data_IF_258813156178
#
_entry.id   IF_258813156178
#
_cell.length_a   1.000
_cell.length_b   1.000
_cell.length_c   1.000
_cell.angle_alpha   90.00
_cell.angle_beta   90.00
_cell.angle_gamma   90.00
#
_symmetry.space_group_name_H-M   'P 1'
#
loop_
_entity.id
_entity.type
_entity.pdbx_description
1 polymer ?
#
# COMPACT_ATOMS: atom_id res chain seq x y z
N UNK A 1 -15.88 -20.63 -8.25
CA UNK A 1 -14.58 -19.90 -7.50
C UNK A 1 -14.21 -18.60 -8.24
N UNK A 2 -14.02 -17.46 -7.11
CA UNK A 2 -13.67 -16.67 -8.04
C UNK A 2 -12.29 -16.21 -8.52
N UNK A 3 -11.12 -16.94 -8.38
CA UNK A 3 -9.99 -17.32 -9.16
C UNK A 3 -10.02 -17.42 -10.90
N UNK A 4 -11.63 -18.61 -10.57
CA UNK A 4 -11.63 -19.30 -12.24
C UNK A 4 -12.29 -18.50 -12.78
N UNK A 5 -13.43 -17.56 -11.92
CA UNK A 5 -14.45 -16.29 -13.16
C UNK A 5 -13.02 -15.58 -13.55
N UNK A 6 -12.53 -14.93 -12.69
CA UNK A 6 -11.22 -14.05 -12.85
C UNK A 6 -10.13 -14.61 -14.17
N UNK A 7 -10.01 -15.61 -14.14
CA UNK A 7 -9.46 -16.11 -15.24
C UNK A 7 -10.58 -15.91 -16.82
N UNK A 8 -11.25 -16.17 -16.98
CA UNK A 8 -12.55 -16.07 -17.74
C UNK A 8 -12.56 -14.46 -18.48
N UNK A 9 -12.28 -13.71 -17.55
CA UNK A 9 -12.04 -12.39 -18.01
C UNK A 9 -10.87 -11.50 -17.92
N UNK A 10 -9.92 -12.44 -18.13
CA UNK A 10 -8.13 -12.10 -17.75
C UNK A 10 -8.00 -10.57 -16.72
N UNK A 11 -8.75 -10.88 -15.78
CA UNK A 11 -8.65 -9.90 -14.75
C UNK A 11 -7.47 -10.68 -13.66
N UNK A 12 -7.01 -9.86 -12.50
CA UNK A 12 -6.54 -9.90 -11.26
C UNK A 12 -7.28 -9.28 -10.34
N UNK A 13 -7.76 -10.35 -9.70
CA UNK A 13 -8.31 -9.91 -8.22
C UNK A 13 -6.98 -9.42 -6.95
N UNK A 14 -7.46 -8.27 -6.79
CA UNK A 14 -5.91 -7.83 -5.39
C UNK A 14 -6.87 -7.55 -4.10
N UNK A 15 -6.64 -8.55 -3.00
CA UNK A 15 -6.90 -7.97 -1.60
C UNK A 15 -6.29 -6.75 -1.39
N UNK A 16 -7.10 -5.64 -0.60
CA UNK A 16 -6.03 -4.69 -0.18
C UNK A 16 -5.74 -4.68 1.37
N UNK A 17 -4.56 -4.34 2.10
CA UNK A 17 -4.22 -4.69 3.29
C UNK A 17 -4.52 -3.56 4.03
N UNK A 18 -6.20 -3.48 4.17
CA UNK A 18 -6.43 -2.18 4.15
C UNK A 18 -7.52 -2.59 5.78
N UNK A 19 -7.88 -2.09 6.40
CA UNK A 19 -8.99 -2.82 7.88
C UNK A 19 -9.12 -3.61 8.27
N UNK A 20 -9.61 -4.67 8.40
CA UNK A 20 -9.36 -6.05 9.02
C UNK A 20 -8.15 -6.91 8.82
N UNK A 21 -7.60 -6.36 7.62
CA UNK A 21 -6.93 -7.15 6.40
C UNK A 21 -5.80 -6.50 6.75
N UNK A 22 -5.16 -5.83 7.61
CA UNK A 22 -3.99 -5.13 8.37
C UNK A 22 -2.68 -6.24 8.47
N UNK A 23 -3.04 -7.38 8.79
CA UNK A 23 -1.87 -8.34 9.08
C UNK A 23 -1.38 -9.11 8.05
N UNK A 24 -0.23 -9.02 7.74
CA UNK A 24 0.19 -9.30 6.04
C UNK A 24 0.53 -11.02 5.97
N UNK A 25 0.86 -11.37 7.48
CA UNK A 25 0.68 -13.30 7.65
C UNK A 25 -0.93 -13.54 7.56
N UNK A 26 -2.21 -12.77 7.95
CA UNK A 26 -3.26 -13.27 7.60
C UNK A 26 -3.42 -13.42 6.18
N UNK A 27 -2.95 -12.09 5.21
CA UNK A 27 -3.71 -11.99 4.12
C UNK A 27 -2.02 -12.81 3.32
N UNK A 28 -1.05 -13.44 4.13
CA UNK A 28 -0.25 -14.45 2.87
C UNK A 28 -1.02 -15.63 3.27
N UNK A 29 -1.40 -16.29 4.27
CA UNK A 29 -2.20 -17.56 4.50
C UNK A 29 -3.51 -17.72 3.77
N UNK A 30 -4.36 -16.56 3.22
CA UNK A 30 -5.14 -16.02 2.12
C UNK A 30 -4.42 -16.73 0.94
N UNK A 31 -3.63 -16.26 0.50
CA UNK A 31 -2.49 -16.08 -0.79
C UNK A 31 -2.47 -17.85 -0.90
N UNK A 32 -1.76 -18.56 -0.05
CA UNK A 32 -1.65 -19.64 -0.08
C UNK A 32 -2.74 -20.66 0.23
N UNK A 33 -3.83 -20.62 0.81
CA UNK A 33 -5.18 -21.23 0.88
C UNK A 33 -5.82 -21.40 -0.43
N UNK A 34 -5.94 -19.81 -0.75
CA UNK A 34 -6.66 -19.63 -2.51
C UNK A 34 -5.80 -20.36 -3.69
N UNK A 35 -4.68 -20.35 -3.78
CA UNK A 35 -3.55 -20.69 -4.34
C UNK A 35 -3.97 -20.61 -6.04
N UNK A 36 -3.88 -19.33 -6.80
CA UNK A 36 -4.59 -18.84 -7.83
C UNK A 36 -3.68 -18.04 -8.20
N UNK A 37 -3.59 -17.81 -9.52
CA UNK A 37 -2.97 -16.70 -9.99
C UNK A 37 -3.41 -15.57 -10.68
N UNK A 38 -4.30 -15.70 -10.24
CA UNK A 38 -5.51 -14.36 -10.40
C UNK A 38 -5.99 -13.97 -9.21
N UNK A 39 -5.42 -14.27 -8.04
CA UNK A 39 -5.97 -13.72 -6.77
C UNK A 39 -4.93 -13.37 -6.23
N UNK A 40 -4.58 -11.74 -5.98
CA UNK A 40 -3.28 -11.27 -5.33
C UNK A 40 -3.20 -9.65 -4.28
N UNK A 41 -2.45 -9.24 -4.28
CA UNK A 41 -2.39 -8.43 -3.15
C UNK A 41 -1.83 -7.26 -3.68
N UNK A 42 -3.24 -5.99 -3.23
CA UNK A 42 -2.59 -4.54 -3.06
C UNK A 42 -1.82 -4.33 -2.01
N UNK A 43 -0.68 -3.91 -1.56
CA UNK A 43 0.01 -3.75 -0.59
C UNK A 43 -0.13 -1.99 -0.63
N UNK A 44 -1.08 -1.89 0.32
CA UNK A 44 -1.17 -0.36 1.26
C UNK A 44 -0.14 -0.22 2.32
N UNK A 45 0.89 0.60 1.84
CA UNK A 45 2.08 0.92 2.53
C UNK A 45 1.98 1.51 4.14
N UNK A 46 0.97 1.90 4.07
CA UNK A 46 0.60 2.63 5.48
C UNK A 46 0.02 2.05 6.29
N UNK A 47 -1.22 0.78 5.81
CA UNK A 47 -2.16 0.33 7.33
C UNK A 47 -1.38 -0.42 7.67
N UNK A 48 -0.55 -1.46 7.28
CA UNK A 48 0.49 -2.71 8.20
C UNK A 48 0.95 -2.22 9.35
N UNK A 49 1.83 -1.05 8.94
CA UNK A 49 2.72 0.13 9.30
C UNK A 49 1.79 0.79 10.80
N UNK A 50 0.88 1.60 9.95
CA UNK A 50 0.48 2.32 11.06
C UNK A 50 -0.52 1.75 11.98
N UNK A 51 -1.40 0.81 11.99
CA UNK A 51 -2.42 0.02 12.58
C UNK A 51 -2.04 -1.09 13.33
N UNK A 52 -1.19 -1.99 12.61
CA UNK A 52 -0.89 -3.24 13.18
C UNK A 52 0.55 -3.07 13.49
N UNK A 53 1.57 -2.03 13.58
CA UNK A 53 3.11 -1.36 13.81
C UNK A 53 4.17 -2.30 13.36
N UNK A 54 3.66 -3.14 12.55
CA UNK A 54 4.04 -4.05 11.58
C UNK A 54 5.52 -3.18 10.80
N UNK A 55 6.75 -3.93 11.24
CA UNK A 55 7.69 -3.62 10.21
C UNK A 55 7.79 -3.81 9.37
N UNK A 56 8.11 -2.75 8.09
CA UNK A 56 8.48 -3.02 6.25
C UNK A 56 8.51 -4.46 6.26
N UNK A 57 10.04 -4.71 7.09
CA UNK A 57 10.42 -6.02 6.40
C UNK A 57 9.79 -7.16 6.90
N UNK A 58 9.33 -7.10 7.81
CA UNK A 58 7.79 -8.17 7.67
C UNK A 58 6.66 -8.30 6.78
N UNK A 59 6.46 -7.24 6.67
CA UNK A 59 5.18 -6.95 5.18
C UNK A 59 5.86 -7.47 3.99
N UNK A 60 6.72 -7.08 3.55
CA UNK A 60 7.46 -6.90 2.32
C UNK A 60 7.30 -9.04 2.74
N UNK A 61 8.64 -9.59 3.59
CA UNK A 61 8.56 -10.67 3.49
C UNK A 61 7.22 -11.56 2.96
N UNK A 62 6.35 -11.39 4.16
CA UNK A 62 5.00 -11.99 3.54
C UNK A 62 4.53 -12.14 2.68
N UNK A 63 4.25 -10.28 1.86
CA UNK A 63 3.53 -10.26 0.83
C UNK A 63 3.99 -10.21 -0.90
N UNK A 64 5.42 -9.61 -0.64
CA UNK A 64 6.34 -9.49 -1.84
C UNK A 64 5.83 -9.89 -3.33
N UNK A 65 5.85 -11.82 -2.83
CA UNK A 65 5.57 -12.46 -4.08
C UNK A 65 4.04 -12.80 -4.57
N UNK A 66 3.73 -11.72 -3.66
CA UNK A 66 1.90 -11.63 -4.45
C UNK A 66 1.74 -10.27 -4.60
N UNK A 67 2.07 -8.99 -4.45
CA UNK A 67 1.90 -8.12 -4.62
C UNK A 67 2.21 -7.38 -6.36
N UNK A 68 0.58 -6.89 -6.65
CA UNK A 68 0.83 -6.81 -8.05
C UNK A 68 0.28 -5.02 -8.25
N UNK A 69 -0.03 -4.22 -6.83
CA UNK A 69 -0.39 -3.23 -6.96
C UNK A 69 0.00 -2.36 -5.30
N UNK A 70 0.81 -1.15 -5.31
CA UNK A 70 0.83 -0.82 -3.99
C UNK A 70 0.06 0.93 -3.96
N UNK A 71 -0.39 1.44 -2.82
CA UNK A 71 -0.75 2.35 -2.49
C UNK A 71 0.05 2.78 -1.50
N UNK A 72 0.19 4.25 -1.80
CA UNK A 72 1.17 5.06 -1.13
C UNK A 72 0.51 5.87 -0.79
N UNK A 73 0.50 6.33 0.81
CA UNK A 73 0.36 7.39 1.27
C UNK A 73 1.36 7.65 2.52
N UNK A 74 0.90 9.12 3.32
CA UNK A 74 1.82 9.21 4.37
C UNK A 74 0.83 9.98 5.58
N UNK A 75 1.83 9.91 6.66
CA UNK A 75 0.89 10.57 7.66
C UNK A 75 1.84 10.38 9.14
N UNK A 76 1.02 11.33 10.11
CA UNK A 76 2.30 11.56 11.06
C UNK A 76 1.08 10.97 12.09
N UNK A 77 1.17 10.86 13.45
CA UNK A 77 0.96 10.45 14.66
C UNK A 77 0.80 12.09 15.70
N UNK A 78 0.14 12.40 16.06
CA UNK A 78 0.07 13.81 16.96
C UNK A 78 0.56 13.46 18.45
N UNK A 79 0.99 14.34 19.01
CA UNK A 79 1.15 14.25 21.10
C UNK A 79 0.09 13.80 21.38
N UNK A 80 -1.02 13.50 21.35
CA UNK A 80 -2.74 12.87 21.75
C UNK A 80 -2.74 12.26 21.14
N UNK A 81 -2.46 11.27 19.93
CA UNK A 81 -2.57 10.28 19.36
C UNK A 81 -3.05 10.30 17.96
N UNK A 82 -3.77 10.91 17.93
CA UNK A 82 -4.32 11.54 16.65
C UNK A 82 -3.36 11.49 15.14
N UNK A 83 -4.22 10.64 14.59
CA UNK A 83 -3.73 10.54 12.87
C UNK A 83 -3.67 11.79 12.48
N UNK A 84 -3.12 12.15 11.41
CA UNK A 84 -3.06 13.46 10.43
C UNK A 84 -2.47 12.97 9.48
N UNK A 85 -3.21 12.89 8.15
CA UNK A 85 -2.22 12.52 6.93
C UNK A 85 -1.51 13.74 6.55
N UNK A 86 -0.74 13.38 5.41
CA UNK A 86 0.26 14.47 5.31
C UNK A 86 0.71 14.35 3.60
N UNK A 87 1.28 15.25 3.37
CA UNK A 87 2.36 15.40 2.04
C UNK A 87 3.04 13.79 2.32
N UNK A 88 3.15 13.27 0.90
CA UNK A 88 4.26 12.06 1.11
C UNK A 88 6.07 12.88 1.36
N UNK A 89 6.16 12.52 2.47
CA UNK A 89 7.68 12.63 3.00
C UNK A 89 7.38 13.43 4.05
N UNK A 90 6.31 14.05 4.46
CA UNK A 90 6.55 15.14 5.51
C UNK A 90 6.33 14.39 6.39
N UNK A 91 5.63 12.89 6.37
CA UNK A 91 4.97 11.54 7.75
C UNK A 91 5.93 10.62 8.08
N UNK A 92 5.86 10.28 9.06
CA UNK A 92 6.66 9.02 9.85
C UNK A 92 6.04 7.69 8.74
N UNK A 93 5.88 7.40 8.05
CA UNK A 93 5.33 6.07 7.10
C UNK A 93 7.13 5.77 6.72
N UNK A 94 7.45 4.91 6.99
CA UNK A 94 8.82 4.60 5.81
C UNK A 94 8.42 4.40 4.79
N UNK A 95 7.89 5.13 3.36
CA UNK A 95 8.01 4.54 2.65
C UNK A 95 8.33 4.82 1.68
N UNK A 96 9.89 5.48 1.57
CA UNK A 96 10.60 5.53 0.27
C UNK A 96 11.60 4.08 0.97
N UNK A 97 11.19 3.58 2.10
CA UNK A 97 11.80 2.24 2.27
C UNK A 97 11.59 1.07 1.96
N UNK A 98 10.68 1.37 2.00
CA UNK A 98 9.49 -0.08 1.38
C UNK A 98 9.40 -0.15 0.23
N UNK A 99 9.29 1.31 -0.58
CA UNK A 99 9.50 1.39 -2.13
C UNK A 99 11.06 0.94 -2.33
N UNK A 100 11.81 1.24 -1.93
CA UNK A 100 13.31 0.35 -2.33
C UNK A 100 13.30 -0.50 -2.33
N UNK A 101 12.68 -1.60 -1.13
CA UNK A 101 12.59 -2.46 -0.93
C UNK A 101 11.72 -3.72 -2.17
N UNK A 102 10.55 -3.00 -2.46
CA UNK A 102 10.26 -3.86 -3.73
C UNK A 102 10.89 -3.35 -5.18
N UNK A 103 11.60 -2.11 -5.25
CA UNK A 103 12.32 -1.98 -6.70
C UNK A 103 13.25 -2.82 -6.46
N UNK A 104 14.21 -3.10 -5.28
CA UNK A 104 15.32 -4.17 -5.67
C UNK A 104 14.63 -5.46 -5.09
N UNK A 105 13.52 -5.79 -5.03
CA UNK A 105 12.73 -6.88 -5.12
C UNK A 105 12.70 -7.58 -6.36
N UNK A 106 12.59 -6.44 -7.49
CA UNK A 106 12.00 -6.45 -8.57
C UNK A 106 10.49 -6.23 -9.30
N UNK A 107 9.75 -5.55 -7.85
CA UNK A 107 8.65 -5.26 -8.12
C UNK A 107 8.69 -4.01 -9.49
N UNK A 108 7.55 -4.41 -10.39
CA UNK A 108 7.51 -3.46 -11.68
C UNK A 108 6.05 -3.21 -12.23
N UNK A 109 5.40 -3.06 -10.72
CA UNK A 109 3.76 -2.71 -11.03
C UNK A 109 3.66 -0.73 -10.71
N UNK A 110 2.53 -0.78 -10.75
CA UNK A 110 2.37 0.79 -10.42
C UNK A 110 2.29 0.82 -8.70
N UNK A 111 3.10 2.40 -8.28
CA UNK A 111 3.01 3.05 -6.97
C UNK A 111 1.40 4.05 -7.35
N UNK A 112 0.77 3.61 -6.69
CA UNK A 112 -0.75 4.53 -6.91
C UNK A 112 -0.66 5.39 -5.16
N UNK A 113 -0.76 6.95 -5.71
CA UNK A 113 -1.30 7.63 -4.56
C UNK A 113 -2.70 7.13 -4.40
N UNK A 114 -2.89 6.89 -2.78
CA UNK A 114 -3.92 6.69 -2.77
C UNK A 114 -4.48 8.05 -1.41
N UNK A 115 -5.43 8.75 -1.93
CA UNK A 115 -5.93 10.36 -0.90
C UNK A 115 -7.36 10.41 -1.02
N UNK A 116 -7.78 10.35 0.56
CA UNK A 116 -9.08 9.91 0.65
C UNK A 116 -9.81 11.57 1.42
N UNK A 117 -9.45 12.18 0.31
CA UNK A 117 -10.10 14.05 0.72
C UNK A 117 -12.01 13.93 0.72
N UNK A 118 -12.24 12.82 0.34
CA UNK A 118 -14.13 12.99 0.60
C UNK A 118 -14.19 12.40 1.95
N UNK A 119 -13.61 11.41 2.38
CA UNK A 119 -13.82 11.14 3.88
C UNK A 119 -13.18 12.32 4.67
N UNK A 120 -12.05 12.81 4.38
CA UNK A 120 -11.11 13.71 5.38
C UNK A 120 -11.13 14.89 4.83
N UNK A 121 -12.06 15.63 4.55
CA UNK A 121 -12.02 17.60 4.56
C UNK A 121 -11.02 18.05 5.02
N UNK A 122 -10.56 17.58 5.98
CA UNK A 122 -9.17 18.88 6.16
C UNK A 122 -7.78 18.75 5.00
N UNK A 123 -7.62 17.24 4.84
CA UNK A 123 -6.56 17.21 4.18
C UNK A 123 -6.71 18.08 2.96
N UNK A 124 -5.39 18.20 2.20
CA UNK A 124 -4.97 19.08 1.01
C UNK A 124 -5.89 18.53 -0.06
N UNK A 125 -6.52 19.66 -0.85
CA UNK A 125 -7.11 19.22 -2.42
C UNK A 125 -6.18 18.61 -3.44
N UNK A 126 -6.97 17.66 -4.51
CA UNK A 126 -5.91 17.07 -5.21
C UNK A 126 -4.93 17.75 -6.20
N UNK A 127 -5.31 19.15 -6.54
CA UNK A 127 -4.26 20.50 -7.11
C UNK A 127 -3.29 20.61 -6.56
N UNK A 128 -3.20 19.81 -4.71
CA UNK A 128 -1.81 20.37 -4.27
C UNK A 128 -1.14 18.68 -3.73
N UNK A 129 -1.71 17.59 -3.86
CA UNK A 129 -1.27 16.39 -2.98
C UNK A 129 -0.98 15.75 -4.07
N UNK A 130 -1.71 15.98 -5.52
CA UNK A 130 -0.92 14.70 -6.77
C UNK A 130 0.53 15.71 -7.31
N UNK A 131 0.23 16.61 -7.57
CA UNK A 131 1.80 17.54 -7.88
C UNK A 131 2.68 16.98 -7.18
N UNK A 132 2.31 17.50 -5.99
CA UNK A 132 3.62 17.16 -4.79
C UNK A 132 3.85 15.40 -5.06
N UNK A 133 3.12 14.72 -4.72
CA UNK A 133 3.42 13.02 -5.08
C UNK A 133 4.68 12.74 -5.85
N UNK A 134 4.15 13.29 -7.21
CA UNK A 134 4.53 13.03 -8.63
C UNK A 134 6.34 13.70 -8.30
N UNK A 135 6.60 15.00 -7.62
CA UNK A 135 7.36 15.49 -7.14
C UNK A 135 8.31 14.80 -6.87
N UNK A 136 8.00 13.94 -5.46
CA UNK A 136 8.57 13.20 -4.08
C UNK A 136 9.06 11.76 -4.63
N UNK A 137 8.14 11.25 -5.31
CA UNK A 137 8.59 10.18 -6.05
C UNK A 137 9.80 10.28 -7.69
N UNK A 138 9.67 11.32 -8.08
CA UNK A 138 11.17 11.86 -8.99
C UNK A 138 11.91 12.29 -8.28
N UNK A 139 11.67 12.85 -7.19
CA UNK A 139 13.04 12.60 -5.93
C UNK A 139 13.58 11.87 -5.81
N UNK A 140 12.83 10.57 -5.61
CA UNK A 140 13.13 9.79 -5.11
C UNK A 140 13.97 8.12 -5.93
N UNK A 141 13.00 8.29 -7.25
CA UNK A 141 13.59 7.26 -7.77
C UNK A 141 13.70 7.77 -9.41
N UNK A 142 13.75 9.09 -9.42
CA UNK A 142 14.17 9.38 -10.72
C UNK A 142 15.43 10.18 -11.26
#
# INVERSE_FOLDING_TARGET
MIGKEAEEYDVILALETHDEWTDSAVCARVMEEVNSPRVRVVWDLHHPYRFNREPPEVTYANLAPYVVNIHVKDSVVDENGELHHVLLGEGDVPAKKMLEMLVKGGYDGYATLEWEKRWHPEIAEPEIVFPHYVKKMREWFG
#
